data_IF_469012216816
#
_entry.id   IF_469012216816
#
_cell.length_a   1.000
_cell.length_b   1.000
_cell.length_c   1.000
_cell.angle_alpha   90.00
_cell.angle_beta   90.00
_cell.angle_gamma   90.00
#
_symmetry.space_group_name_H-M   'P 1'
#
loop_
_entity.id
_entity.type
_entity.pdbx_description
1 polymer ?
#
# COMPACT_ATOMS: atom_id res chain seq x y z
N UNK A 1 -26.21 -25.21 -19.27
CA UNK A 1 -26.06 -23.73 -18.59
C UNK A 1 -24.97 -23.37 -18.47
N UNK A 2 -24.32 -22.52 -19.09
CA UNK A 2 -22.91 -21.97 -19.33
C UNK A 2 -22.14 -20.83 -18.74
N UNK A 3 -21.40 -20.94 -17.59
CA UNK A 3 -21.10 -20.68 -16.75
C UNK A 3 -20.24 -19.32 -17.33
N UNK A 4 -20.46 -18.20 -17.58
CA UNK A 4 -19.26 -17.25 -18.51
C UNK A 4 -18.96 -16.38 -16.77
N UNK A 5 -17.66 -16.94 -17.09
CA UNK A 5 -16.35 -16.24 -16.04
C UNK A 5 -15.82 -15.73 -16.68
N UNK A 6 -16.74 -13.85 -15.90
CA UNK A 6 -16.39 -12.74 -15.87
C UNK A 6 -15.07 -12.46 -15.37
N UNK A 7 -13.87 -13.03 -15.56
CA UNK A 7 -12.48 -12.33 -15.23
C UNK A 7 -12.75 -10.70 -14.48
N UNK A 8 -12.98 -10.91 -13.40
CA UNK A 8 -12.45 -9.17 -12.64
C UNK A 8 -11.36 -9.71 -12.98
N UNK A 9 -9.96 -8.65 -14.14
CA UNK A 9 -9.26 -8.51 -13.86
C UNK A 9 -8.92 -7.81 -12.65
N UNK A 10 -9.09 -8.32 -11.76
CA UNK A 10 -8.31 -7.24 -10.20
C UNK A 10 -6.90 -7.14 -9.99
N UNK A 11 -6.51 -8.03 -10.91
CA UNK A 11 -4.58 -7.58 -11.36
C UNK A 11 -4.52 -6.56 -12.12
N UNK A 12 -5.18 -5.90 -13.40
CA UNK A 12 -4.92 -4.57 -13.40
C UNK A 12 -5.59 -3.44 -12.89
N UNK A 13 -6.39 -3.90 -11.63
CA UNK A 13 -7.01 -2.38 -11.48
C UNK A 13 -5.74 -2.44 -10.17
N UNK A 14 -5.01 -3.61 -9.60
CA UNK A 14 -3.97 -3.44 -8.33
C UNK A 14 -2.64 -3.14 -9.06
N UNK A 15 -2.37 -3.80 -10.46
CA UNK A 15 -1.13 -2.50 -11.27
C UNK A 15 -1.25 -1.46 -11.79
N UNK A 16 -2.62 -0.88 -12.26
CA UNK A 16 -3.10 0.26 -12.26
C UNK A 16 -2.63 1.20 -11.01
N UNK A 17 -3.29 0.66 -9.58
CA UNK A 17 -2.96 1.37 -8.32
C UNK A 17 -1.83 1.55 -7.78
N UNK A 18 -1.10 0.16 -7.89
CA UNK A 18 0.39 0.13 -7.51
C UNK A 18 1.93 1.27 -8.53
N UNK A 19 1.43 1.82 -9.77
CA UNK A 19 1.46 2.42 -10.55
C UNK A 19 1.48 3.75 -10.15
N UNK A 20 0.13 3.91 -10.11
CA UNK A 20 -0.26 5.49 -9.64
C UNK A 20 -0.07 5.97 -8.46
N UNK A 21 0.66 4.79 -7.58
CA UNK A 21 0.96 5.35 -6.22
C UNK A 21 2.50 5.36 -6.30
N UNK A 22 3.40 4.70 -7.17
CA UNK A 22 4.61 5.05 -7.61
C UNK A 22 5.02 6.18 -7.91
N UNK A 23 4.07 6.58 -9.22
CA UNK A 23 4.00 7.94 -10.00
C UNK A 23 3.59 9.22 -9.18
N UNK A 24 2.70 9.05 -7.83
CA UNK A 24 2.82 10.24 -7.08
C UNK A 24 3.84 10.18 -5.43
N UNK A 25 4.28 9.04 -5.88
CA UNK A 25 5.16 8.79 -4.70
C UNK A 25 6.47 9.57 -4.54
N UNK A 26 6.78 10.34 -3.15
CA UNK A 26 7.84 11.12 -2.68
C UNK A 26 9.39 9.85 -3.16
N UNK A 27 10.01 10.45 -3.79
CA UNK A 27 11.97 9.61 -4.29
C UNK A 27 12.43 9.96 -2.76
N UNK A 28 12.26 11.09 -1.77
CA UNK A 28 12.87 11.77 -0.96
C UNK A 28 13.58 12.54 -1.50
N UNK A 29 14.95 13.56 -0.92
CA UNK A 29 15.79 14.04 -0.95
C UNK A 29 17.37 13.93 -1.08
N UNK A 30 18.30 14.69 -1.66
CA UNK A 30 19.46 14.99 -1.75
C UNK A 30 20.40 14.57 -0.28
N UNK A 31 20.36 13.66 0.22
CA UNK A 31 21.09 12.83 1.48
C UNK A 31 20.52 12.39 2.23
N UNK A 32 18.88 11.52 1.94
CA UNK A 32 18.41 10.88 2.07
C UNK A 32 19.08 9.25 1.90
N UNK A 33 18.77 8.82 3.13
CA UNK A 33 19.51 7.88 3.38
C UNK A 33 19.06 6.47 2.51
N UNK A 34 17.81 6.45 1.44
CA UNK A 34 17.36 5.40 1.21
C UNK A 34 16.48 6.04 0.06
N UNK A 35 17.01 6.48 -1.06
CA UNK A 35 15.81 7.23 -2.02
C UNK A 35 14.60 6.38 -2.50
N UNK A 36 13.56 6.75 -2.53
CA UNK A 36 12.87 5.94 -3.41
C UNK A 36 12.47 4.86 -2.48
N UNK A 37 12.54 5.02 -1.49
CA UNK A 37 12.26 3.50 -0.08
C UNK A 37 10.63 3.72 -0.03
N UNK A 38 10.20 4.76 -0.16
CA UNK A 38 8.48 4.73 0.46
C UNK A 38 7.94 4.74 -1.40
N UNK A 39 8.48 4.64 -2.27
CA UNK A 39 7.59 4.33 -3.57
C UNK A 39 7.62 2.99 -3.48
N UNK A 40 8.93 2.36 -3.67
CA UNK A 40 9.19 1.15 -3.35
C UNK A 40 8.72 0.02 -2.46
N UNK A 41 8.22 0.31 -1.64
CA UNK A 41 7.59 -0.16 -0.28
C UNK A 41 6.09 -0.44 -0.14
N UNK A 42 5.44 -0.27 -1.08
CA UNK A 42 4.00 -0.12 -1.68
C UNK A 42 3.76 -1.84 -1.38
N UNK A 43 2.93 -2.60 -0.80
CA UNK A 43 2.21 -3.72 -0.64
C UNK A 43 1.22 -4.40 -0.38
N UNK A 44 0.85 -4.95 -1.33
CA UNK A 44 -0.04 -5.57 -1.66
C UNK A 44 -1.02 -6.64 -0.45
N UNK A 45 -2.09 -6.85 -0.18
CA UNK A 45 -2.53 -7.34 0.79
C UNK A 45 -3.61 -7.99 0.37
N UNK A 46 -4.32 -9.62 0.23
CA UNK A 46 -5.31 -10.59 0.06
C UNK A 46 -5.92 -10.55 1.22
N UNK A 47 -7.30 -10.26 1.71
CA UNK A 47 -7.66 -10.58 3.14
C UNK A 47 -6.64 -10.08 4.39
N UNK A 48 -5.72 -9.23 4.22
CA UNK A 48 -4.87 -8.86 5.52
C UNK A 48 -3.66 -9.60 5.32
N UNK A 49 -3.02 -11.03 4.10
CA UNK A 49 -2.07 -11.21 3.67
C UNK A 49 -1.38 -10.98 3.09
N UNK A 50 0.08 -10.38 3.12
CA UNK A 50 0.57 -9.96 1.90
C UNK A 50 1.04 -11.13 0.80
N UNK A 51 0.63 -10.28 -0.38
CA UNK A 51 1.13 -11.28 -1.92
C UNK A 51 2.13 -11.32 -2.44
N UNK A 52 3.11 -11.94 -3.07
CA UNK A 52 4.08 -11.76 -3.42
C UNK A 52 3.62 -11.40 -4.68
N UNK A 53 4.77 -10.20 -5.54
CA UNK A 53 4.68 -9.65 -6.63
C UNK A 53 3.55 -8.92 -7.13
N UNK A 54 2.55 -8.68 -5.96
CA UNK A 54 1.09 -7.98 -5.82
C UNK A 54 0.47 -8.80 -6.89
N UNK A 55 0.83 -10.21 -6.88
CA UNK A 55 -0.18 -11.30 -7.61
C UNK A 55 -1.54 -11.57 -6.95
N UNK A 56 -2.94 -10.90 -7.62
CA UNK A 56 -3.65 -11.43 -6.80
C UNK A 56 -4.70 -11.96 -7.15
N UNK A 57 -3.85 -13.30 -7.97
CA UNK A 57 -4.85 -14.42 -8.88
C UNK A 57 -5.32 -15.25 -8.04
N UNK A 58 -5.15 -15.22 -6.57
CA UNK A 58 -6.37 -15.93 -6.41
C UNK A 58 -7.46 -15.54 -5.19
N UNK A 59 -7.65 -14.40 -6.08
CA UNK A 59 -8.82 -13.21 -5.31
C UNK A 59 -10.48 -14.03 -5.76
N UNK A 60 -11.04 -13.96 -4.95
CA UNK A 60 -12.74 -14.44 -5.01
C UNK A 60 -13.56 -13.26 -4.48
N UNK A 61 -14.87 -13.23 -5.25
CA UNK A 61 -15.87 -12.49 -4.96
C UNK A 61 -16.10 -12.08 -3.85
N UNK A 62 -16.05 -11.53 -2.86
CA UNK A 62 -15.87 -10.73 -1.42
C UNK A 62 -14.85 -11.03 -0.80
N UNK A 63 -13.46 -10.99 -0.91
CA UNK A 63 -12.95 -10.73 -0.88
C UNK A 63 -11.91 -8.93 -0.74
N UNK A 64 -11.41 -8.85 0.26
CA UNK A 64 -11.09 -7.46 0.00
C UNK A 64 -9.37 -7.27 -0.46
N UNK A 65 -8.95 -6.49 -1.16
CA UNK A 65 -7.44 -5.96 -1.49
C UNK A 65 -7.19 -5.09 -0.78
N UNK A 66 -6.00 -5.02 -0.02
CA UNK A 66 -5.63 -3.48 0.48
C UNK A 66 -4.04 -3.38 -0.03
N UNK A 67 -3.74 -2.09 -0.53
CA UNK A 67 -2.45 -1.69 -0.58
C UNK A 67 -1.56 -0.72 0.41
N UNK A 68 -0.94 -0.76 1.04
CA UNK A 68 -0.17 0.27 2.10
C UNK A 68 1.47 0.37 1.77
N UNK A 69 1.77 0.98 2.78
CA UNK A 69 2.94 1.57 3.06
C UNK A 69 3.20 1.09 4.25
N UNK A 70 4.52 -0.25 4.10
CA UNK A 70 4.84 -0.56 5.52
C UNK A 70 6.59 0.15 6.16
N UNK A 71 6.10 1.36 5.90
CA UNK A 71 7.61 2.30 6.02
C UNK A 71 6.98 3.12 7.51
N UNK A 72 7.68 3.42 8.61
CA UNK A 72 6.77 3.61 9.87
C UNK A 72 6.73 5.43 9.41
N UNK A 73 7.06 6.21 8.55
CA UNK A 73 6.69 7.64 8.49
C UNK A 73 5.85 7.52 7.61
N UNK A 74 5.58 6.59 6.40
CA UNK A 74 4.29 6.70 5.65
C UNK A 74 3.06 7.71 5.98
N UNK A 75 2.33 7.14 7.03
CA UNK A 75 1.67 8.01 7.74
C UNK A 75 1.76 9.62 7.76
N UNK A 76 2.97 10.10 8.11
CA UNK A 76 3.06 11.67 8.38
C UNK A 76 3.05 12.61 7.12
N UNK A 77 3.82 11.40 6.29
CA UNK A 77 3.81 11.63 4.42
C UNK A 77 2.16 11.99 4.05
N UNK A 78 1.20 11.22 4.60
CA UNK A 78 0.00 11.08 3.96
C UNK A 78 -0.55 12.43 4.49
N UNK A 79 -0.56 12.84 6.24
CA UNK A 79 -1.57 13.33 6.76
C UNK A 79 -0.74 15.07 5.96
N UNK A 80 0.38 15.02 5.35
CA UNK A 80 1.12 16.03 5.14
C UNK A 80 2.28 16.77 6.53
N UNK A 81 2.07 16.28 7.80
CA UNK A 81 2.95 16.38 8.37
C UNK A 81 4.47 16.09 8.57
N UNK A 82 4.92 15.52 7.23
CA UNK A 82 6.29 15.82 7.04
C UNK A 82 6.66 16.82 5.79
N UNK A 83 7.34 17.98 6.19
CA UNK A 83 8.27 19.21 4.80
C UNK A 83 8.66 18.13 3.86
N UNK A 84 7.99 17.70 2.31
CA UNK A 84 8.75 17.23 1.09
C UNK A 84 8.83 18.40 0.47
N UNK A 85 9.21 18.52 -0.73
CA UNK A 85 8.92 18.42 -2.02
C UNK A 85 7.80 18.01 -3.07
N UNK A 86 7.69 16.93 -2.71
CA UNK A 86 5.83 16.46 -3.21
C UNK A 86 4.76 16.47 -2.39
N UNK A 87 3.34 16.49 -3.00
CA UNK A 87 2.22 16.85 -2.19
C UNK A 87 2.47 15.81 -1.49
N UNK A 88 1.55 16.12 -0.17
CA UNK A 88 0.98 14.84 0.69
C UNK A 88 -0.36 14.10 0.14
N UNK A 89 -1.07 13.16 0.83
CA UNK A 89 -2.11 12.74 0.41
C UNK A 89 -2.27 11.82 -0.79
N UNK A 90 -0.75 10.71 -1.07
CA UNK A 90 -0.44 10.33 -1.76
C UNK A 90 -1.77 9.15 -2.43
N UNK A 91 -2.28 8.38 -0.52
CA UNK A 91 -3.26 7.54 -0.82
C UNK A 91 -4.53 7.88 -0.97
N UNK A 92 -4.94 9.31 -0.40
CA UNK A 92 -6.15 9.85 -0.65
C UNK A 92 -6.37 10.36 -2.00
N UNK A 93 -5.25 10.53 -2.48
CA UNK A 93 -5.30 11.22 -4.37
C UNK A 93 -5.49 9.56 -5.27
N UNK A 94 -4.41 8.54 -5.11
CA UNK A 94 -4.47 7.95 -5.61
C UNK A 94 -5.90 7.03 -6.16
N UNK A 95 -7.13 7.07 -4.89
CA UNK A 95 -7.73 6.53 -4.21
C UNK A 95 -8.55 7.64 -5.77
N UNK A 96 -8.67 8.70 -5.43
CA UNK A 96 -9.75 9.42 -6.76
C UNK A 96 -9.08 8.76 -8.12
N UNK A 97 -7.80 8.71 -8.24
CA UNK A 97 -7.43 8.72 -9.56
C UNK A 97 -7.83 6.51 -10.34
N UNK A 98 -7.80 5.81 -9.37
CA UNK A 98 -8.00 4.41 -9.71
C UNK A 98 -9.73 4.59 -9.76
N UNK A 99 -10.32 5.19 -8.56
CA UNK A 99 -11.71 5.21 -8.64
C UNK A 99 -12.51 5.59 -10.25
N UNK A 100 -11.72 6.51 -10.50
CA UNK A 100 -12.34 7.54 -11.91
C UNK A 100 -12.02 6.49 -12.87
N UNK A 101 -10.92 5.53 -12.96
CA UNK A 101 -11.11 4.63 -13.91
C UNK A 101 -11.09 3.20 -14.04
N UNK A 102 -11.54 2.96 -12.91
CA UNK A 102 -11.89 1.41 -12.70
C UNK A 102 -13.54 1.64 -11.45
N UNK A 103 -13.99 2.62 -11.65
CA UNK A 103 -15.18 2.78 -10.69
C UNK A 103 -16.44 2.04 -10.61
N UNK A 104 -16.26 1.93 -12.06
CA UNK A 104 -17.91 0.49 -12.96
C UNK A 104 -17.67 -1.03 -11.78
N UNK A 105 -16.03 -1.28 -11.91
CA UNK A 105 -15.70 -2.64 -11.63
C UNK A 105 -15.25 -2.45 -10.23
N UNK A 106 -14.68 -1.84 -9.81
CA UNK A 106 -14.28 -2.14 -7.88
C UNK A 106 -14.63 -1.21 -7.58
N UNK A 107 -15.05 -1.18 -6.09
CA UNK A 107 -14.80 0.18 -5.46
C UNK A 107 -13.53 0.43 -4.76
N UNK A 108 -13.11 1.29 -4.93
CA UNK A 108 -11.93 1.91 -4.40
C UNK A 108 -12.07 3.01 -3.45
N UNK A 109 -11.26 2.56 -1.86
CA UNK A 109 -11.33 3.50 -1.24
C UNK A 109 -10.03 4.31 -0.36
N UNK A 110 -10.10 5.14 0.16
CA UNK A 110 -8.87 5.49 0.89
C UNK A 110 -9.30 5.19 2.58
N UNK A 111 -8.60 4.92 3.41
CA UNK A 111 -8.19 4.12 4.56
C UNK A 111 -7.31 3.90 5.19
N UNK A 112 -7.09 4.42 6.58
CA UNK A 112 -6.17 4.09 7.82
C UNK A 112 -6.11 1.92 8.38
N UNK A 113 -5.66 1.66 7.48
CA UNK A 113 -5.83 0.12 7.82
C UNK A 113 -4.80 -0.57 9.12
N UNK A 114 -5.38 -0.98 10.03
CA UNK A 114 -4.06 -1.28 11.15
C UNK A 114 -3.64 -2.52 10.00
N UNK A 115 -2.11 -2.44 9.91
CA UNK A 115 -1.27 -3.17 9.06
C UNK A 115 -1.14 -4.60 9.95
N UNK A 116 -1.72 -5.41 10.24
CA UNK A 116 -1.22 -6.34 10.95
C UNK A 116 -0.07 -7.32 10.46
N UNK A 117 0.76 -6.84 10.47
CA UNK A 117 2.23 -7.62 10.17
C UNK A 117 2.07 -8.91 10.94
N UNK A 118 1.64 -9.72 10.50
CA UNK A 118 1.30 -11.18 10.45
C UNK A 118 2.54 -11.45 10.07
N UNK A 119 3.33 -11.10 8.96
CA UNK A 119 4.39 -11.66 8.45
C UNK A 119 5.53 -11.14 8.84
N UNK A 120 5.88 -11.47 9.98
CA UNK A 120 7.45 -11.17 10.41
C UNK A 120 8.75 -11.30 9.23
N UNK A 121 8.43 -11.95 8.70
CA UNK A 121 9.10 -11.65 7.17
C UNK A 121 9.63 -10.31 6.54
N UNK A 122 8.28 -9.47 6.25
CA UNK A 122 8.61 -8.30 5.65
C UNK A 122 8.81 -7.54 6.58
N UNK A 123 8.63 -7.09 8.02
CA UNK A 123 9.16 -6.52 8.71
C UNK A 123 10.62 -6.85 9.12
N UNK A 124 11.24 -8.21 9.18
CA UNK A 124 12.48 -8.81 9.10
C UNK A 124 13.11 -8.32 7.64
N UNK A 125 12.69 -7.88 6.34
CA UNK A 125 13.34 -7.84 5.52
C UNK A 125 13.71 -6.17 5.15
N UNK A 126 12.54 -5.43 5.87
CA UNK A 126 12.52 -4.16 6.39
C UNK A 126 13.29 -3.75 6.90
N UNK A 127 14.13 -4.11 7.97
CA UNK A 127 14.16 -3.75 9.33
C UNK A 127 15.73 -4.32 8.88
N UNK A 128 16.16 -5.53 8.11
CA UNK A 128 17.55 -5.89 7.57
C UNK A 128 18.11 -4.42 6.84
N UNK A 129 16.72 -4.07 5.71
CA UNK A 129 16.98 -3.09 4.60
C UNK A 129 17.35 -1.87 5.22
N UNK A 130 17.24 -1.37 6.46
CA UNK A 130 17.45 0.41 7.12
C UNK A 130 18.30 0.36 7.47
N UNK A 131 18.52 -0.66 9.03
CA UNK A 131 19.62 -0.67 10.03
C UNK A 131 20.22 -2.32 10.21
N UNK A 132 20.61 -3.05 9.35
CA UNK A 132 21.71 -4.21 9.58
C UNK A 132 22.34 -3.82 11.59
N UNK A 133 21.99 -4.39 12.81
CA UNK A 133 22.67 -4.47 14.08
C UNK A 133 21.71 -3.31 14.99
N UNK A 134 20.71 -3.25 14.58
CA UNK A 134 20.18 -1.84 15.83
C UNK A 134 18.28 -1.98 16.39
N UNK A 135 18.41 -2.53 17.17
CA UNK A 135 17.01 -2.82 17.55
C UNK A 135 16.31 -1.01 17.64
N UNK A 136 14.67 -1.65 17.14
CA UNK A 136 13.96 0.14 16.88
C UNK A 136 13.49 0.07 18.64
N UNK A 137 13.28 1.85 18.66
CA UNK A 137 12.85 1.93 20.12
C UNK A 137 11.38 1.88 20.38
N UNK A 138 11.02 1.98 21.41
CA UNK A 138 9.20 1.41 21.94
C UNK A 138 8.42 2.43 21.13
N UNK A 139 9.11 3.73 20.77
CA UNK A 139 8.37 4.92 20.61
C UNK A 139 8.29 5.13 19.18
N UNK A 140 8.88 4.80 18.14
CA UNK A 140 9.07 3.82 16.75
C UNK A 140 8.31 2.67 16.75
N UNK A 141 8.01 1.79 17.82
CA UNK A 141 7.25 0.64 17.44
C UNK A 141 5.60 1.14 17.91
N UNK A 142 5.67 1.98 18.69
CA UNK A 142 4.40 2.52 18.79
C UNK A 142 3.80 3.69 17.87
N UNK A 143 4.81 4.26 17.00
CA UNK A 143 4.53 5.09 15.88
C UNK A 143 4.07 3.99 14.87
N UNK A 144 4.54 2.98 14.40
CA UNK A 144 4.84 1.72 14.10
C UNK A 144 3.06 1.17 13.87
N UNK A 145 2.54 0.93 15.33
CA UNK A 145 1.01 0.30 15.92
C UNK A 145 -0.07 1.41 15.35
N UNK A 146 0.77 2.28 14.74
CA UNK A 146 -0.52 3.10 14.48
C UNK A 146 -0.78 3.12 12.95
N UNK A 147 -2.43 3.10 12.87
CA UNK A 147 -3.00 2.77 11.45
C UNK A 147 -2.15 3.24 10.44
N UNK A 148 -2.13 2.16 9.47
CA UNK A 148 -1.13 3.02 7.96
C UNK A 148 -1.89 3.72 7.04
N UNK A 149 -1.36 4.32 5.80
CA UNK A 149 -2.14 4.82 5.17
C UNK A 149 -2.61 3.62 3.77
N UNK A 150 -3.66 3.44 3.64
CA UNK A 150 -3.69 2.22 2.65
C UNK A 150 -5.11 2.26 1.69
N UNK A 151 -5.25 1.86 0.36
CA UNK A 151 -6.29 1.68 -0.45
C UNK A 151 -6.98 0.43 -0.10
N UNK A 152 -7.99 0.47 0.03
CA UNK A 152 -9.24 -0.40 0.37
C UNK A 152 -9.92 -1.16 -1.28
N UNK A 153 -9.50 -2.25 -1.60
CA UNK A 153 -10.14 -2.14 -2.83
C UNK A 153 -11.01 -3.39 -3.32
N UNK A 154 -12.64 -3.26 -3.20
CA UNK A 154 -13.05 -4.83 -3.88
C UNK A 154 -14.14 -4.96 -4.94
N UNK A 155 -14.28 -5.66 -5.39
CA UNK A 155 -15.25 -5.70 -6.75
C UNK A 155 -16.37 -5.71 -6.68
N UNK A 156 -16.95 -4.89 -7.26
CA UNK A 156 -18.55 -4.41 -7.19
C UNK A 156 -18.91 -5.91 -7.76
N UNK A 157 -20.07 -6.58 -7.17
CA UNK A 157 -20.76 -7.39 -7.53
C UNK A 157 -22.18 -6.56 -8.55
#
# INVERSE_FOLDING_TARGET
MRLVFRYLAMQDVVEFALMTLRDRSPVGSTGDKHPGLYRDSHTVFLNGHVVQDGNVGAFRAGDQINISNPVPYARKIEIGKMQMSVPAHVYEDAALVVAARYGNRAAVKFTFMPVRFGDIAAFAAFSRAIRPGRRMSDKARQDWLSRQPALEIRARG
#
